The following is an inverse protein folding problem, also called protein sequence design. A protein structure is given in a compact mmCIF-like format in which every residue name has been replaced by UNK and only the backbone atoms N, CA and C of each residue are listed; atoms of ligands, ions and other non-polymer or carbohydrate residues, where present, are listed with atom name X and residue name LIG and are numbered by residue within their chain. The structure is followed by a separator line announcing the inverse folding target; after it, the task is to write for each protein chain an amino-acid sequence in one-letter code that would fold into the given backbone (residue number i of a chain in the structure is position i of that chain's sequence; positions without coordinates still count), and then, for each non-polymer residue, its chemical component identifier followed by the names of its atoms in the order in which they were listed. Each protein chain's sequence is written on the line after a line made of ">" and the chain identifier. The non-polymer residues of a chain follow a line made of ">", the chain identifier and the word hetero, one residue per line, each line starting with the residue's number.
data_IF_591838927726
#
_entry.id   IF_591838927726
#
_cell.length_a   1.000
_cell.length_b   1.000
_cell.length_c   1.000
_cell.angle_alpha   90.00
_cell.angle_beta   90.00
_cell.angle_gamma   90.00
#
_symmetry.space_group_name_H-M   'P 1'
#
loop_
_entity.id
_entity.type
_entity.pdbx_description
1 polymer ?
#
# COMPACT_ATOMS: atom_id res chain seq x y z
N UNK A 1 21.59 7.94 -1.95
CA UNK A 1 21.88 6.62 -2.60
C UNK A 1 22.42 6.82 -3.78
N UNK A 2 23.93 6.50 -3.62
CA UNK A 2 24.41 6.47 -5.46
C UNK A 2 24.48 5.51 -5.87
N UNK A 3 24.08 4.55 -7.15
CA UNK A 3 24.24 3.38 -8.19
C UNK A 3 24.51 3.80 -9.40
N UNK A 4 25.52 2.57 -9.81
CA UNK A 4 26.14 3.10 -10.89
C UNK A 4 25.62 1.83 -12.01
N UNK A 5 24.96 1.86 -13.30
CA UNK A 5 24.77 0.90 -14.09
C UNK A 5 25.93 -0.56 -14.75
N UNK A 6 25.75 -1.03 -14.42
CA UNK A 6 26.66 -2.08 -14.78
C UNK A 6 26.75 -2.46 -16.39
N UNK A 7 27.45 -3.29 -17.20
CA UNK A 7 27.29 -3.51 -18.57
C UNK A 7 26.43 -4.58 -18.64
N UNK A 8 26.04 -5.41 -17.68
CA UNK A 8 25.50 -6.61 -17.54
C UNK A 8 23.92 -6.03 -17.45
N UNK A 9 23.44 -5.24 -17.00
CA UNK A 9 21.94 -4.80 -16.54
C UNK A 9 21.78 -4.31 -14.69
N UNK A 10 23.19 -4.97 -14.27
CA UNK A 10 23.35 -5.00 -12.76
C UNK A 10 23.54 -3.10 -12.65
N UNK A 11 23.17 -3.66 -10.85
CA UNK A 11 23.48 -2.40 -10.00
C UNK A 11 24.57 -2.78 -8.86
N UNK A 12 26.06 -1.43 -9.26
CA UNK A 12 26.82 -1.53 -8.34
C UNK A 12 26.30 -0.52 -7.27
N UNK A 13 26.22 -0.51 -6.43
CA UNK A 13 25.94 0.65 -5.06
C UNK A 13 27.63 0.91 -4.97
N UNK A 14 27.81 2.78 -4.96
CA UNK A 14 28.76 3.19 -4.68
C UNK A 14 28.66 4.35 -3.51
N UNK A 15 29.73 4.61 -2.43
CA UNK A 15 29.40 5.27 -2.15
C UNK A 15 28.34 6.66 -1.74
N UNK A 16 27.85 6.62 -0.46
CA UNK A 16 26.60 8.11 -0.09
C UNK A 16 27.19 9.36 -0.50
N UNK A 17 28.36 10.05 -0.33
CA UNK A 17 29.20 10.54 -0.23
C UNK A 17 30.09 11.22 -1.05
N UNK A 18 29.99 10.56 -2.45
CA UNK A 18 30.82 10.19 -3.27
C UNK A 18 30.75 11.89 -4.01
N UNK A 19 31.42 12.53 -4.38
CA UNK A 19 31.29 13.79 -4.94
C UNK A 19 31.16 13.56 -6.39
N UNK A 20 30.16 14.00 -7.11
CA UNK A 20 30.27 14.34 -8.80
C UNK A 20 30.14 15.20 -9.43
N UNK A 21 31.16 15.38 -9.59
CA UNK A 21 31.45 16.83 -9.77
C UNK A 21 30.53 17.21 -11.36
N UNK A 22 29.88 18.75 -11.48
CA UNK A 22 29.12 18.50 -12.29
C UNK A 22 27.43 18.33 -12.49
N UNK A 23 27.56 17.66 -10.96
CA UNK A 23 25.99 17.42 -10.85
C UNK A 23 25.41 17.93 -9.35
N UNK A 24 24.55 19.08 -9.89
CA UNK A 24 23.77 19.86 -8.70
C UNK A 24 23.41 19.43 -7.53
N UNK A 25 23.73 20.33 -6.05
CA UNK A 25 23.94 19.82 -5.45
C UNK A 25 22.28 19.31 -4.54
N UNK A 26 21.97 17.79 -4.64
CA UNK A 26 20.23 17.74 -4.41
C UNK A 26 19.96 17.17 -3.39
N UNK A 27 19.07 17.68 -2.27
CA UNK A 27 18.99 17.42 -1.11
C UNK A 27 18.54 16.29 -1.12
N UNK A 28 18.72 15.66 0.20
CA UNK A 28 18.30 14.07 0.47
C UNK A 28 16.65 14.09 0.99
N UNK A 29 15.96 13.51 0.93
CA UNK A 29 16.00 12.09 0.23
C UNK A 29 16.54 11.96 -0.97
N UNK A 30 17.57 11.27 -1.28
CA UNK A 30 18.16 11.08 -2.71
C UNK A 30 18.24 9.50 -3.09
N UNK A 31 17.90 9.25 -4.65
CA UNK A 31 19.30 8.21 -5.01
C UNK A 31 19.05 8.83 -6.47
N UNK A 32 20.55 8.56 -6.90
CA UNK A 32 20.83 8.58 -7.61
C UNK A 32 21.30 7.19 -8.75
N UNK A 33 21.30 7.10 -10.23
CA UNK A 33 21.37 5.77 -10.92
C UNK A 33 22.59 6.57 -11.88
N UNK A 34 23.91 6.27 -12.04
CA UNK A 34 24.38 6.56 -12.97
C UNK A 34 24.26 5.73 -14.16
N UNK A 35 24.72 6.07 -15.11
CA UNK A 35 24.19 5.23 -16.86
C UNK A 35 25.03 6.23 -17.70
N UNK A 36 25.59 5.06 -18.39
CA UNK A 36 26.24 5.16 -19.35
C UNK A 36 26.15 6.86 -20.60
N UNK A 37 27.27 7.39 -20.79
CA UNK A 37 26.81 8.63 -21.88
C UNK A 37 27.24 9.98 -20.62
N UNK A 38 27.54 9.94 -19.40
CA UNK A 38 27.74 10.55 -18.51
C UNK A 38 26.18 11.27 -18.42
N UNK A 39 25.13 10.18 -18.12
CA UNK A 39 23.92 10.08 -17.90
C UNK A 39 23.57 10.18 -16.68
N UNK A 40 22.47 10.22 -15.60
CA UNK A 40 21.50 9.83 -14.65
C UNK A 40 20.20 10.04 -14.50
N UNK A 41 19.75 8.95 -14.07
CA UNK A 41 18.36 8.69 -13.28
C UNK A 41 18.44 9.64 -12.02
N UNK A 42 17.69 10.53 -11.47
CA UNK A 42 17.73 10.99 -10.20
C UNK A 42 16.53 10.58 -9.44
N UNK A 43 16.04 10.06 -8.70
CA UNK A 43 15.02 10.06 -7.72
C UNK A 43 15.18 10.59 -6.65
N UNK A 44 14.09 11.62 -6.06
CA UNK A 44 13.85 13.02 -4.90
C UNK A 44 12.12 12.67 -4.97
N UNK A 45 12.47 13.53 -3.64
CA UNK A 45 11.02 13.59 -3.14
C UNK A 45 10.27 15.30 -2.76
N UNK A 46 9.75 15.16 -3.71
CA UNK A 46 8.60 16.19 -3.75
C UNK A 46 6.98 16.03 -2.82
N UNK A 47 6.78 17.48 -2.86
CA UNK A 47 5.54 17.68 -1.80
C UNK A 47 5.19 16.83 -0.56
N UNK A 48 6.06 16.79 0.32
CA UNK A 48 5.97 15.94 1.22
C UNK A 48 5.62 14.61 2.00
N UNK A 49 5.89 13.88 0.18
CA UNK A 49 5.97 12.47 0.13
C UNK A 49 5.91 11.81 -1.68
N UNK A 50 6.07 12.69 -2.00
CA UNK A 50 6.10 12.34 -3.50
C UNK A 50 7.06 12.06 -4.06
N UNK A 51 7.24 10.65 -4.48
CA UNK A 51 8.36 10.18 -5.40
C UNK A 51 8.48 10.80 -6.82
N UNK A 52 9.35 11.46 -7.63
CA UNK A 52 9.88 12.28 -8.31
C UNK A 52 11.00 11.77 -9.26
N UNK A 53 11.28 11.02 -10.68
CA UNK A 53 12.34 10.77 -11.39
C UNK A 53 12.74 11.36 -12.56
N UNK A 54 13.78 12.31 -12.72
CA UNK A 54 14.38 12.95 -13.65
C UNK A 54 15.80 12.46 -14.45
N UNK A 55 15.66 12.49 -15.31
CA UNK A 55 16.47 11.59 -16.28
C UNK A 55 17.68 13.26 -16.79
N UNK A 56 18.83 13.23 -16.11
CA UNK A 56 19.92 14.23 -16.63
C UNK A 56 21.23 14.00 -17.12
N UNK A 57 21.84 14.93 -17.28
CA UNK A 57 23.28 14.63 -18.19
C UNK A 57 24.40 15.11 -17.10
N UNK A 58 24.89 14.72 -16.76
CA UNK A 58 26.26 15.46 -15.98
C UNK A 58 27.35 16.70 -16.52
N UNK A 59 27.36 17.33 -16.09
CA UNK A 59 27.75 18.56 -16.77
C UNK A 59 26.66 19.36 -17.95
N UNK A 60 25.78 19.07 -18.12
CA UNK A 60 25.04 20.22 -19.09
C UNK A 60 24.25 20.94 -18.39
N UNK A 61 24.11 22.07 -18.69
CA UNK A 61 22.93 23.47 -18.25
C UNK A 61 21.59 22.88 -18.90
N UNK A 62 21.05 21.93 -19.40
CA UNK A 62 19.89 21.75 -19.51
C UNK A 62 19.22 20.93 -18.09
N UNK A 63 17.91 21.44 -18.27
CA UNK A 63 17.23 21.10 -16.74
C UNK A 63 16.91 19.45 -16.70
N UNK A 64 16.85 18.72 -16.35
CA UNK A 64 16.59 17.16 -15.76
C UNK A 64 15.07 17.13 -16.51
N UNK A 65 14.66 16.27 -17.09
CA UNK A 65 13.75 15.78 -17.79
C UNK A 65 12.91 14.46 -17.17
N UNK A 66 11.55 14.70 -16.55
CA UNK A 66 11.19 14.28 -15.45
C UNK A 66 10.56 12.54 -16.51
N UNK A 67 10.82 11.59 -16.06
CA UNK A 67 10.33 10.24 -15.98
C UNK A 67 9.85 9.78 -15.07
N UNK A 68 9.36 8.49 -15.26
CA UNK A 68 8.10 7.36 -15.15
C UNK A 68 8.77 6.11 -15.05
N UNK A 69 8.96 5.95 -13.57
CA UNK A 69 9.27 4.32 -13.12
C UNK A 69 8.31 3.46 -12.91
N UNK A 70 7.87 2.70 -13.29
CA UNK A 70 6.60 1.65 -13.28
C UNK A 70 7.50 0.43 -12.39
N UNK A 71 6.55 0.04 -11.43
CA UNK A 71 6.59 -1.21 -10.78
C UNK A 71 6.94 -2.43 -11.92
N UNK A 72 7.47 -3.19 -11.51
CA UNK A 72 7.21 -4.50 -12.28
C UNK A 72 7.66 -4.13 -13.70
N UNK A 73 8.17 -3.37 -14.18
CA UNK A 73 8.35 -3.17 -15.83
C UNK A 73 9.60 -2.09 -15.52
N UNK A 74 10.34 -2.75 -16.66
CA UNK A 74 11.56 -2.28 -17.32
C UNK A 74 11.46 -0.84 -17.80
N UNK A 75 12.35 -0.31 -17.99
CA UNK A 75 12.58 1.15 -18.88
C UNK A 75 13.96 1.09 -19.21
N UNK A 76 13.30 1.81 -20.79
CA UNK A 76 14.02 1.68 -21.90
C UNK A 76 14.05 3.55 -22.13
N UNK A 77 15.21 3.59 -22.30
CA UNK A 77 15.86 5.55 -22.47
C UNK A 77 16.23 5.51 -23.77
N UNK A 78 15.53 6.18 -24.79
CA UNK A 78 16.47 6.20 -25.83
C UNK A 78 17.20 7.60 -26.15
N UNK A 79 18.71 7.19 -26.27
CA UNK A 79 19.31 8.71 -26.49
C UNK A 79 19.74 9.11 -27.78
N UNK A 80 18.69 9.01 -28.63
CA UNK A 80 18.62 9.39 -29.76
C UNK A 80 19.69 7.91 -31.20
N UNK A 81 20.97 9.26 -31.51
CA UNK A 81 22.05 8.04 -32.29
C UNK A 81 22.43 7.32 -31.54
N UNK A 82 22.97 7.20 -30.47
CA UNK A 82 23.66 7.18 -29.38
C UNK A 82 23.40 5.76 -28.94
N UNK A 83 22.07 5.25 -29.18
CA UNK A 83 21.56 3.96 -28.88
C UNK A 83 20.65 4.14 -27.92
N UNK A 84 20.21 2.98 -27.02
CA UNK A 84 19.23 2.68 -26.14
C UNK A 84 19.96 2.30 -24.99
N UNK A 85 19.06 2.90 -23.13
CA UNK A 85 20.04 2.21 -22.41
C UNK A 85 18.34 1.26 -21.55
N UNK A 86 18.63 0.10 -20.96
CA UNK A 86 17.16 -0.49 -20.62
C UNK A 86 17.58 -0.69 -19.29
N UNK A 87 16.80 -0.09 -17.78
CA UNK A 87 16.98 -0.86 -16.77
C UNK A 87 16.21 -1.49 -16.15
N UNK A 88 16.53 -2.85 -16.04
CA UNK A 88 15.74 -4.04 -15.81
C UNK A 88 14.70 -3.43 -14.75
N UNK A 89 13.67 -4.92 -14.73
CA UNK A 89 12.36 -4.55 -13.66
C UNK A 89 12.97 -4.51 -11.83
N UNK A 90 13.99 -5.44 -11.64
CA UNK A 90 14.58 -5.53 -10.50
C UNK A 90 15.78 -4.66 -10.09
N UNK A 91 15.86 -3.46 -11.18
CA UNK A 91 17.18 -2.53 -10.50
C UNK A 91 15.91 -1.43 -10.74
N UNK A 92 14.44 -1.27 -11.17
CA UNK A 92 13.66 -0.27 -10.50
C UNK A 92 12.82 -0.20 -9.66
N UNK A 93 12.96 -1.35 -9.26
CA UNK A 93 12.19 -1.87 -7.62
C UNK A 93 13.25 -1.64 -6.91
N UNK A 94 14.61 -2.13 -7.36
CA UNK A 94 15.35 -1.98 -5.83
C UNK A 94 15.58 -0.13 -5.71
N UNK A 95 15.78 0.55 -6.71
CA UNK A 95 15.82 2.30 -6.71
C UNK A 95 14.61 2.74 -6.42
N UNK A 96 13.56 2.45 -6.43
CA UNK A 96 12.21 3.04 -5.89
C UNK A 96 12.32 2.30 -4.05
N UNK A 97 12.38 1.36 -3.55
CA UNK A 97 12.49 0.63 -2.15
C UNK A 97 13.87 1.49 -1.78
N UNK A 98 14.61 2.11 -2.55
CA UNK A 98 15.89 3.03 -1.80
C UNK A 98 15.14 4.14 -1.71
N UNK A 99 14.51 4.48 -2.22
CA UNK A 99 13.86 6.31 -2.18
C UNK A 99 12.88 6.12 -0.81
N UNK A 100 12.01 5.07 -1.24
CA UNK A 100 10.64 4.76 0.03
C UNK A 100 11.30 4.38 1.87
N UNK A 101 12.63 4.08 1.58
CA UNK A 101 13.38 3.90 2.72
C UNK A 101 14.05 5.03 3.24
N UNK A 102 13.62 6.41 2.68
CA UNK A 102 14.51 7.19 3.29
C UNK A 102 13.33 8.22 3.41
N UNK A 103 11.91 8.10 3.13
CA UNK A 103 10.93 9.33 3.53
C UNK A 103 10.39 8.45 4.26
N UNK A 104 9.52 9.54 5.37
CA UNK A 104 8.58 8.77 6.67
C UNK A 104 7.27 8.77 5.62
N UNK A 105 6.72 7.44 6.42
CA UNK A 105 5.40 7.13 5.76
C UNK A 105 4.40 8.16 5.80
N UNK A 106 4.00 7.86 4.34
CA UNK A 106 2.62 9.34 4.15
C UNK A 106 1.38 9.33 5.34
N UNK A 107 0.73 10.03 5.03
CA UNK A 107 -0.26 10.56 6.22
C UNK A 107 -0.09 11.76 7.35
N UNK A 108 -0.62 12.15 8.19
CA UNK A 108 -0.42 12.94 9.35
C UNK A 108 -1.03 11.82 10.38
N UNK A 109 -0.31 11.98 11.88
CA UNK A 109 -0.22 11.54 12.76
C UNK A 109 -1.74 11.67 13.33
N UNK A 110 -1.64 12.63 13.72
CA UNK A 110 -2.57 13.23 14.64
C UNK A 110 -4.63 12.77 14.29
N UNK A 111 -4.45 13.04 13.16
CA UNK A 111 -6.33 12.46 12.54
C UNK A 111 -6.38 10.73 12.61
N UNK A 112 -5.31 10.44 12.22
CA UNK A 112 -5.49 9.08 12.58
C UNK A 112 -5.27 8.29 13.68
N UNK A 113 -4.73 9.04 14.66
CA UNK A 113 -5.08 8.37 16.31
C UNK A 113 -6.04 9.00 16.59
N UNK A 114 -6.96 10.22 16.60
CA UNK A 114 -7.70 10.80 17.11
C UNK A 114 -8.82 9.90 16.46
N UNK A 115 -9.01 9.56 15.46
CA UNK A 115 -10.16 8.43 15.02
C UNK A 115 -9.97 6.80 15.30
N UNK A 116 -8.67 6.74 15.54
CA UNK A 116 -8.67 5.61 16.70
C UNK A 116 -9.41 6.01 18.10
N UNK A 117 -9.05 6.26 18.74
CA UNK A 117 -9.05 6.75 20.16
C UNK A 117 -10.53 6.95 20.04
N UNK A 118 -11.34 7.14 19.07
CA UNK A 118 -12.75 7.58 19.05
C UNK A 118 -13.35 6.52 18.54
N UNK A 119 -12.73 4.98 18.54
CA UNK A 119 -13.42 3.61 18.15
C UNK A 119 -13.24 2.83 19.28
N UNK A 120 -12.24 3.35 20.30
CA UNK A 120 -12.05 2.54 21.25
C UNK A 120 -12.66 2.56 22.92
N UNK A 121 -13.53 3.60 22.27
CA UNK A 121 -14.71 4.31 23.48
C UNK A 121 -14.31 3.61 24.90
N UNK A 122 -13.54 4.33 26.04
CA UNK A 122 -13.22 4.12 26.93
C UNK A 122 -12.10 2.89 27.29
N UNK A 123 -11.38 2.30 26.28
CA UNK A 123 -10.15 1.74 27.04
C UNK A 123 -9.32 2.59 27.01
N UNK A 124 -8.23 2.98 28.05
CA UNK A 124 -7.83 3.89 28.18
C UNK A 124 -5.94 3.80 27.85
N UNK A 125 -6.13 3.01 27.03
CA UNK A 125 -5.05 2.26 26.32
C UNK A 125 -3.92 3.83 25.66
N UNK A 126 -4.52 4.57 24.78
CA UNK A 126 -4.11 5.79 24.32
C UNK A 126 -4.61 6.98 24.82
N UNK A 127 -2.64 6.99 25.79
CA UNK A 127 -2.22 8.47 26.28
C UNK A 127 -2.71 9.51 25.36
N UNK A 128 -2.80 10.99 25.64
CA UNK A 128 -2.91 12.28 24.99
C UNK A 128 -1.07 12.40 24.28
N UNK A 129 -0.64 11.79 25.08
CA UNK A 129 1.04 11.90 24.49
C UNK A 129 1.45 11.42 23.01
N UNK A 130 0.27 10.05 23.00
CA UNK A 130 0.31 9.04 21.94
C UNK A 130 -0.38 9.93 20.74
N UNK A 131 -1.10 11.35 20.87
CA UNK A 131 -1.70 11.60 19.72
C UNK A 131 -1.24 12.81 19.65
N UNK A 132 -0.32 13.58 20.32
CA UNK A 132 0.47 14.60 20.04
C UNK A 132 1.81 13.88 18.88
N UNK A 133 2.21 12.65 19.89
CA UNK A 133 3.50 12.42 19.47
C UNK A 133 3.26 10.91 18.73
N UNK A 134 4.22 10.68 17.68
CA UNK A 134 4.50 9.64 16.75
C UNK A 134 4.90 8.19 17.24
N UNK A 135 6.13 9.10 17.94
CA UNK A 135 7.21 8.66 18.75
C UNK A 135 6.85 7.30 19.77
N UNK A 136 6.21 7.66 21.25
CA UNK A 136 4.77 6.89 22.12
C UNK A 136 4.09 6.27 21.47
N UNK A 137 3.21 6.88 20.37
CA UNK A 137 2.26 6.02 19.83
C UNK A 137 2.32 4.52 19.16
N UNK A 138 3.64 4.45 18.31
CA UNK A 138 4.33 3.63 17.75
C UNK A 138 4.82 2.06 18.86
N UNK A 139 4.98 2.93 19.97
CA UNK A 139 5.27 1.78 21.16
C UNK A 139 4.44 1.03 21.59
N UNK A 140 3.28 1.99 21.64
CA UNK A 140 2.15 1.17 22.49
C UNK A 140 1.04 0.44 21.01
N UNK A 141 1.65 0.52 19.90
CA UNK A 141 1.00 -0.12 18.75
C UNK A 141 1.81 -1.03 18.14
N UNK A 142 2.82 -1.83 18.88
CA UNK A 142 3.83 -2.30 18.15
C UNK A 142 2.96 -3.29 19.47
N UNK A 143 2.44 -3.37 20.70
CA UNK A 143 1.82 -4.26 21.17
C UNK A 143 0.78 -5.13 20.62
N UNK A 144 -0.24 -4.47 19.99
CA UNK A 144 -1.19 -4.80 19.59
C UNK A 144 -1.57 -4.50 18.02
N UNK A 145 -0.55 -5.60 16.86
CA UNK A 145 -1.09 -5.93 15.72
C UNK A 145 -2.03 -5.42 15.09
N UNK A 146 -3.35 -5.53 15.68
CA UNK A 146 -4.78 -5.49 15.31
C UNK A 146 -4.67 -3.90 15.16
N UNK A 147 -4.27 -2.95 16.17
CA UNK A 147 -4.17 -1.62 16.22
C UNK A 147 -3.27 -1.27 15.52
N UNK A 148 -2.26 -1.38 15.49
CA UNK A 148 -1.08 -1.15 14.84
C UNK A 148 -2.04 -0.95 13.08
N UNK A 149 -2.09 -2.53 13.08
CA UNK A 149 -2.49 -2.64 11.20
C UNK A 149 -3.80 -1.54 11.20
N UNK A 150 -5.27 -1.14 11.74
CA UNK A 150 -5.91 -0.09 11.59
C UNK A 150 -5.39 1.58 11.64
N UNK A 151 -4.32 1.76 12.85
CA UNK A 151 -3.61 2.78 12.34
C UNK A 151 -3.21 3.60 11.31
N UNK A 152 -2.11 2.88 10.32
CA UNK A 152 -1.47 2.29 9.39
C UNK A 152 -2.48 2.53 8.18
N UNK A 153 -3.47 1.77 7.99
CA UNK A 153 -4.75 1.81 7.58
C UNK A 153 -5.21 3.04 7.06
N UNK A 154 -5.58 3.38 8.21
CA UNK A 154 -6.35 4.76 8.54
C UNK A 154 -5.82 6.47 8.24
N UNK A 155 -4.44 5.80 8.48
CA UNK A 155 -3.41 7.06 8.10
C UNK A 155 -2.82 7.34 6.73
N UNK A 156 -2.33 6.12 5.87
CA UNK A 156 -2.51 6.14 4.45
C UNK A 156 -3.90 5.60 4.17
N UNK A 157 -4.62 5.88 4.23
CA UNK A 157 -6.44 6.36 3.40
C UNK A 157 -6.89 7.79 3.68
N UNK A 158 -6.20 8.22 5.29
CA UNK A 158 -5.99 9.64 4.74
C UNK A 158 -5.97 10.80 3.76
N UNK A 159 -4.09 10.23 3.92
CA UNK A 159 -3.19 10.90 2.84
C UNK A 159 -3.55 10.76 1.52
N UNK A 160 -4.42 9.61 1.02
CA UNK A 160 -5.17 9.29 -0.35
C UNK A 160 -6.36 9.91 -0.12
N UNK A 161 -7.14 10.91 0.37
CA UNK A 161 -8.36 10.99 0.48
C UNK A 161 -9.59 9.85 0.61
N UNK A 162 -9.59 8.72 0.79
CA UNK A 162 -9.78 7.64 0.44
C UNK A 162 -10.33 7.62 1.98
N UNK A 163 -12.02 8.22 2.15
CA UNK A 163 -12.64 8.02 3.65
C UNK A 163 -13.43 6.68 3.30
N UNK A 164 -13.67 5.99 2.44
CA UNK A 164 -14.13 4.68 2.09
C UNK A 164 -13.33 3.90 3.13
N UNK A 165 -11.82 3.87 2.24
CA UNK A 165 -11.32 2.91 3.26
C UNK A 165 -10.92 3.07 4.77
N UNK A 166 -11.36 4.16 5.16
CA UNK A 166 -11.52 4.93 6.50
C UNK A 166 -12.72 4.22 7.36
N UNK A 167 -13.72 4.05 6.91
CA UNK A 167 -15.01 3.98 6.86
C UNK A 167 -15.04 2.22 7.14
N UNK A 168 -14.45 1.59 6.51
CA UNK A 168 -14.21 0.02 6.22
C UNK A 168 -13.12 -0.30 7.22
N UNK A 169 -12.02 0.24 7.94
CA UNK A 169 -11.46 0.08 8.49
C UNK A 169 -12.32 0.26 10.14
N UNK A 170 -12.47 1.35 10.32
CA UNK A 170 -13.56 1.75 11.60
C UNK A 170 -15.12 0.35 11.35
N UNK A 171 -15.37 0.12 10.71
CA UNK A 171 -16.58 -0.91 10.58
C UNK A 171 -15.92 -2.37 11.34
N UNK A 172 -14.58 -2.41 10.39
CA UNK A 172 -13.59 -3.77 10.88
C UNK A 172 -13.20 -3.73 12.55
N UNK A 173 -13.03 -2.51 13.12
CA UNK A 173 -12.14 -2.58 14.81
C UNK A 173 -13.82 -2.24 15.55
N UNK A 174 -14.50 -2.02 15.08
CA UNK A 174 -16.08 -1.97 15.79
C UNK A 174 -16.64 -3.31 15.94
N UNK A 175 -16.51 -3.70 14.90
CA UNK A 175 -17.24 -5.06 14.80
C UNK A 175 -16.73 -6.52 14.75
N UNK A 176 -15.33 -6.44 14.48
CA UNK A 176 -14.50 -8.04 14.21
C UNK A 176 -13.20 -7.38 14.33
N UNK A 177 -13.00 -7.10 15.34
CA UNK A 177 -11.10 -6.62 15.68
C UNK A 177 -10.87 -7.98 15.96
N UNK A 178 -11.31 -8.18 16.73
CA UNK A 178 -10.82 -10.13 17.22
C UNK A 178 -11.33 -11.04 16.20
N UNK A 179 -12.06 -11.37 15.90
CA UNK A 179 -12.35 -12.30 14.66
C UNK A 179 -11.27 -13.22 13.39
N UNK A 180 -10.25 -12.09 13.25
CA UNK A 180 -9.13 -12.52 12.75
C UNK A 180 -7.87 -12.87 12.89
N UNK A 181 -8.23 -13.14 14.48
CA UNK A 181 -7.00 -13.06 15.17
C UNK A 181 -6.69 -14.80 15.01
N UNK A 182 -5.71 -15.63 14.63
CA UNK A 182 -5.03 -16.57 14.17
C UNK A 182 -5.80 -17.87 13.57
N UNK A 183 -7.13 -16.79 12.42
CA UNK A 183 -7.50 -17.43 11.66
C UNK A 183 -7.24 -18.16 10.19
N UNK A 184 -6.95 -19.39 10.05
CA UNK A 184 -6.56 -19.50 8.88
C UNK A 184 -7.47 -20.80 7.88
N UNK A 185 -7.86 -21.02 7.13
CA UNK A 185 -6.97 -20.17 6.05
C UNK A 185 -7.72 -18.31 6.12
N UNK A 186 -6.94 -17.45 5.51
CA UNK A 186 -7.26 -15.99 5.73
C UNK A 186 -8.51 -16.17 4.58
N UNK A 187 -9.03 -14.43 4.67
CA UNK A 187 -10.19 -14.54 3.73
C UNK A 187 -9.63 -13.43 2.50
N UNK A 188 -10.19 -14.07 0.95
CA UNK A 188 -9.67 -13.01 0.30
C UNK A 188 -10.97 -12.20 -0.43
N UNK A 189 -10.39 -11.30 -1.29
CA UNK A 189 -11.26 -10.47 -2.64
C UNK A 189 -10.67 -10.32 -3.28
N UNK A 190 -11.58 -9.87 -3.82
CA UNK A 190 -11.26 -9.92 -5.60
C UNK A 190 -12.35 -8.60 -6.21
N UNK A 191 -12.38 -8.09 -6.96
CA UNK A 191 -12.77 -6.99 -7.99
C UNK A 191 -12.92 -7.10 -9.08
N UNK A 192 -14.31 -6.73 -9.37
CA UNK A 192 -14.73 -6.74 -11.23
C UNK A 192 -15.49 -5.00 -11.51
N UNK A 193 -15.19 -4.56 -12.33
CA UNK A 193 -15.75 -3.41 -12.98
C UNK A 193 -16.70 -3.99 -13.91
N UNK A 194 -16.56 -5.20 -14.41
CA UNK A 194 -17.92 -5.17 -14.88
C UNK A 194 -18.25 -6.83 -14.52
N UNK A 195 -18.24 -7.90 -15.61
CA UNK A 195 -19.29 -9.10 -15.16
C UNK A 195 -18.22 -9.84 -14.12
N UNK A 196 -17.09 -10.53 -14.68
CA UNK A 196 -16.57 -11.50 -13.86
C UNK A 196 -15.36 -11.25 -13.55
N UNK A 197 -14.96 -11.58 -12.38
CA UNK A 197 -13.23 -11.28 -12.27
C UNK A 197 -12.38 -11.24 -13.44
N UNK A 198 -11.21 -11.49 -12.98
CA UNK A 198 -10.10 -11.14 -14.17
C UNK A 198 -9.94 -13.00 -13.84
N UNK A 199 -9.44 -13.12 -15.76
CA UNK A 199 -9.20 -14.49 -15.90
C UNK A 199 -8.22 -15.61 -14.43
N UNK A 200 -7.52 -14.94 -13.99
CA UNK A 200 -6.33 -15.09 -12.75
C UNK A 200 -7.07 -15.46 -11.68
N UNK A 201 -8.05 -14.01 -11.27
CA UNK A 201 -8.57 -14.24 -10.23
C UNK A 201 -9.66 -15.55 -10.23
N UNK A 202 -9.99 -15.93 -11.64
CA UNK A 202 -11.51 -16.91 -11.57
C UNK A 202 -10.59 -18.27 -11.08
N UNK A 203 -9.05 -18.16 -12.05
CA UNK A 203 -8.75 -19.89 -11.67
C UNK A 203 -8.28 -19.80 -10.23
N UNK A 204 -8.07 -18.80 -9.38
CA UNK A 204 -7.63 -18.54 -8.04
C UNK A 204 -9.14 -18.80 -7.08
N UNK A 205 -10.26 -18.55 -7.62
CA UNK A 205 -11.70 -18.95 -7.45
C UNK A 205 -12.60 -20.37 -7.72
N UNK A 206 -11.61 -20.92 -8.30
CA UNK A 206 -12.22 -22.13 -8.91
C UNK A 206 -10.83 -22.89 -7.51
N UNK A 207 -9.69 -22.66 -7.52
CA UNK A 207 -9.33 -23.40 -6.52
C UNK A 207 -9.91 -23.33 -4.99
N UNK A 208 -10.84 -22.50 -4.88
CA UNK A 208 -11.53 -22.72 -3.37
C UNK A 208 -12.95 -23.70 -4.02
N UNK A 209 -13.17 -24.15 -4.99
CA UNK A 209 -14.12 -25.07 -5.26
C UNK A 209 -15.25 -24.16 -5.70
N UNK A 210 -15.31 -22.84 -6.45
CA UNK A 210 -16.41 -22.08 -7.08
C UNK A 210 -16.25 -22.23 -8.57
N UNK A 211 -17.37 -22.98 -9.23
CA UNK A 211 -17.37 -22.94 -10.39
C UNK A 211 -17.31 -21.68 -11.52
N UNK A 212 -16.64 -21.66 -12.94
CA UNK A 212 -17.01 -20.11 -13.71
C UNK A 212 -18.42 -19.76 -13.74
N UNK A 213 -19.54 -21.02 -14.01
CA UNK A 213 -20.91 -21.43 -13.98
C UNK A 213 -21.48 -20.85 -12.15
N UNK A 214 -20.87 -21.16 -11.72
CA UNK A 214 -21.22 -20.82 -10.13
C UNK A 214 -20.80 -19.09 -10.10
N UNK A 215 -20.15 -18.72 -10.59
CA UNK A 215 -19.77 -17.55 -10.84
C UNK A 215 -20.96 -16.45 -12.08
N UNK A 216 -21.10 -16.92 -12.75
CA UNK A 216 -21.69 -16.99 -13.80
C UNK A 216 -23.84 -16.24 -13.54
N UNK A 217 -23.95 -17.57 -13.02
CA UNK A 217 -25.70 -17.91 -11.90
C UNK A 217 -25.45 -16.93 -10.84
N UNK A 218 -24.44 -16.71 -10.39
CA UNK A 218 -24.32 -15.44 -8.40
C UNK A 218 -24.82 -14.24 -9.66
N UNK A 219 -23.89 -13.82 -10.79
CA UNK A 219 -23.64 -12.92 -11.45
C UNK A 219 -25.04 -12.28 -11.96
N UNK A 220 -25.63 -13.25 -12.12
CA UNK A 220 -27.39 -13.54 -13.07
C UNK A 220 -28.66 -13.22 -12.44
N UNK A 221 -28.09 -13.23 -10.64
CA UNK A 221 -29.54 -12.70 -9.61
C UNK A 221 -29.31 -11.20 -9.78
N UNK A 222 -30.89 -10.88 -9.87
CA UNK A 222 -31.31 -9.16 -9.77
C UNK A 222 -31.15 -9.14 -8.42
N UNK A 223 -31.34 -10.13 -7.25
CA UNK A 223 -30.87 -9.25 -5.92
C UNK A 223 -29.56 -9.19 -5.63
N UNK A 224 -28.98 -8.10 -4.61
CA UNK A 224 -27.90 -8.00 -4.18
C UNK A 224 -27.43 -7.59 -2.54
N UNK A 225 -26.72 -8.40 -1.85
CA UNK A 225 -25.90 -9.43 -2.25
C UNK A 225 -26.25 -10.75 -2.88
N UNK A 226 -25.82 -11.44 -2.72
CA UNK A 226 -25.76 -13.16 -3.36
C UNK A 226 -24.49 -13.92 -2.75
N UNK A 227 -25.02 -14.96 -2.00
CA UNK A 227 -24.01 -15.93 -1.28
C UNK A 227 -24.32 -16.82 -1.66
N UNK A 228 -22.88 -17.87 -2.09
CA UNK A 228 -22.68 -19.52 -2.45
C UNK A 228 -22.13 -19.77 -1.34
N UNK A 229 -22.24 -21.14 -1.46
CA UNK A 229 -21.98 -22.02 0.01
C UNK A 229 -20.94 -23.07 -0.78
N UNK A 230 -19.54 -23.56 -0.13
CA UNK A 230 -18.86 -24.55 -0.50
C UNK A 230 -17.99 -25.12 0.44
N UNK A 231 -17.70 -26.23 0.36
CA UNK A 231 -16.90 -27.30 1.37
C UNK A 231 -15.49 -26.53 2.12
N UNK A 232 -15.49 -25.82 1.28
CA UNK A 232 -13.86 -24.52 1.57
C UNK A 232 -14.62 -23.22 2.67
N UNK A 233 -15.76 -22.71 1.65
CA UNK A 233 -16.11 -21.57 2.80
C UNK A 233 -17.21 -20.78 1.98
N UNK A 234 -17.33 -19.58 1.97
CA UNK A 234 -18.82 -19.06 1.41
C UNK A 234 -18.02 -18.11 0.68
N UNK A 235 -18.80 -17.64 -0.72
CA UNK A 235 -18.16 -16.63 -1.67
C UNK A 235 -19.61 -15.75 -1.55
N UNK A 236 -19.09 -14.59 -1.35
CA UNK A 236 -20.23 -13.24 -1.35
C UNK A 236 -20.14 -12.49 -2.63
N UNK A 237 -20.77 -12.15 -3.30
CA UNK A 237 -21.14 -11.59 -4.53
C UNK A 237 -22.21 -9.77 -3.69
N UNK A 238 -21.39 -8.73 -3.74
CA UNK A 238 -22.03 -7.60 -3.30
C UNK A 238 -21.62 -6.20 -4.37
N UNK A 239 -22.49 -5.66 -4.42
CA UNK A 239 -21.79 -3.89 -5.26
C UNK A 239 -21.55 -3.14 -4.29
N UNK A 240 -20.58 -2.20 -4.89
CA UNK A 240 -19.66 -0.93 -4.41
C UNK A 240 -20.17 -0.14 -4.81
N UNK A 241 -20.06 1.41 -4.44
CA UNK A 241 -20.43 2.66 -5.16
C UNK A 241 -21.73 2.79 -5.88
N UNK A 242 -22.52 3.78 -6.23
CA UNK A 242 -23.66 4.30 -6.34
C UNK A 242 -23.51 4.15 -7.96
N UNK A 243 -24.93 4.76 -8.36
CA UNK A 243 -25.59 3.94 -9.98
C UNK A 243 -24.51 4.66 -10.92
N UNK A 244 -23.79 5.69 -10.67
CA UNK A 244 -22.53 6.18 -11.82
C UNK A 244 -21.28 5.33 -11.92
N UNK A 245 -21.07 4.19 -10.72
CA UNK A 245 -19.46 4.32 -10.65
C UNK A 245 -19.54 2.70 -9.95
N UNK A 246 -20.79 1.87 -9.69
CA UNK A 246 -20.85 0.66 -8.96
C UNK A 246 -19.33 -0.21 -9.54
N UNK A 247 -18.91 -0.96 -8.77
CA UNK A 247 -18.00 -2.34 -9.14
C UNK A 247 -18.06 -3.51 -7.99
N UNK A 248 -18.32 -4.78 -8.59
CA UNK A 248 -18.47 -5.98 -7.71
C UNK A 248 -17.33 -6.24 -7.07
N UNK A 249 -17.64 -6.53 -5.63
CA UNK A 249 -16.98 -7.43 -4.69
C UNK A 249 -16.95 -8.89 -4.78
N UNK A 250 -16.28 -9.97 -5.05
CA UNK A 250 -16.34 -11.13 -4.82
C UNK A 250 -15.09 -11.42 -3.49
N UNK A 251 -15.89 -11.31 -2.57
CA UNK A 251 -15.43 -12.10 -1.21
C UNK A 251 -15.75 -13.06 -0.86
N UNK A 252 -14.69 -13.83 -0.40
CA UNK A 252 -14.17 -15.63 0.61
C UNK A 252 -14.25 -15.49 2.06
N UNK A 253 -15.11 -15.98 2.22
CA UNK A 253 -15.06 -16.21 3.72
C UNK A 253 -14.55 -17.86 4.18
N UNK A 254 -13.75 -18.31 4.29
CA UNK A 254 -13.54 -19.18 5.23
C UNK A 254 -14.49 -19.68 6.41
N UNK A 255 -15.28 -21.15 6.57
CA UNK A 255 -16.33 -21.15 7.43
C UNK A 255 -16.15 -20.67 9.16
N UNK A 256 -14.88 -20.86 9.48
CA UNK A 256 -14.70 -20.19 11.01
C UNK A 256 -15.00 -19.01 10.53
N UNK A 257 -14.62 -18.27 9.35
CA UNK A 257 -14.99 -16.70 10.45
C UNK A 257 -16.59 -16.16 9.12
N UNK A 258 -17.02 -16.94 8.59
CA UNK A 258 -18.27 -17.26 8.17
C UNK A 258 -19.05 -17.45 9.35
N UNK A 259 -19.03 -18.62 10.11
CA UNK A 259 -19.21 -19.11 11.93
C UNK A 259 -19.52 -18.01 12.53
N UNK A 260 -18.18 -17.00 12.69
CA UNK A 260 -18.05 -16.11 13.98
C UNK A 260 -18.99 -14.75 13.61
N UNK A 261 -18.62 -14.16 12.26
CA UNK A 261 -19.31 -12.92 11.58
C UNK A 261 -20.25 -12.71 11.71
N UNK A 262 -21.18 -14.33 11.05
CA UNK A 262 -22.68 -14.32 10.36
C UNK A 262 -23.70 -14.74 11.33
N UNK A 263 -23.00 -15.93 11.68
CA UNK A 263 -23.48 -16.66 13.18
C UNK A 263 -24.14 -16.12 14.17
N UNK A 264 -22.58 -15.93 14.60
CA UNK A 264 -22.03 -15.91 16.23
C UNK A 264 -22.52 -14.01 16.44
N UNK A 265 -22.17 -13.46 15.65
CA UNK A 265 -22.01 -11.94 15.95
C UNK A 265 -23.46 -11.07 15.10
N UNK A 266 -23.75 -12.08 14.51
CA UNK A 266 -25.53 -11.65 13.55
C UNK A 266 -24.91 -10.62 12.43
N UNK A 267 -23.87 -10.14 11.78
CA UNK A 267 -23.62 -9.18 11.50
C UNK A 267 -24.54 -9.36 9.53
N UNK A 268 -24.64 -8.03 9.70
CA UNK A 268 -25.56 -8.02 8.04
C UNK A 268 -24.50 -8.46 6.56
N UNK A 269 -24.74 -8.96 5.59
CA UNK A 269 -23.61 -9.27 4.71
C UNK A 269 -22.74 -7.70 4.30
N UNK A 270 -23.46 -6.76 4.51
CA UNK A 270 -22.46 -5.29 3.95
C UNK A 270 -21.87 -5.20 5.33
N UNK A 271 -22.12 -5.11 6.29
CA UNK A 271 -21.17 -5.16 7.54
C UNK A 271 -20.11 -6.28 7.47
N UNK A 272 -20.60 -7.48 7.09
CA UNK A 272 -19.34 -8.32 7.33
C UNK A 272 -18.75 -8.10 5.82
N UNK A 273 -18.72 -8.19 4.52
CA UNK A 273 -18.16 -7.15 3.72
C UNK A 273 -17.21 -6.07 3.48
N UNK A 274 -18.02 -5.17 4.42
CA UNK A 274 -17.07 -3.99 4.89
C UNK A 274 -16.06 -3.99 5.90
N UNK A 275 -16.29 -4.73 6.83
CA UNK A 275 -15.12 -5.47 8.35
C UNK A 275 -13.82 -6.11 7.44
N UNK A 276 -14.69 -6.98 6.75
CA UNK A 276 -13.59 -8.18 5.96
C UNK A 276 -12.48 -7.51 5.05
N UNK A 277 -13.16 -6.50 4.31
CA UNK A 277 -12.26 -5.44 3.52
C UNK A 277 -11.43 -4.70 4.32
N UNK A 278 -12.14 -3.77 5.44
CA UNK A 278 -11.36 -3.13 6.08
C UNK A 278 -10.36 -3.91 7.16
N UNK A 279 -10.32 -4.99 7.45
CA UNK A 279 -8.87 -6.25 7.86
C UNK A 279 -8.03 -6.50 6.63
N UNK A 280 -8.39 -6.56 5.62
CA UNK A 280 -7.61 -7.04 4.61
C UNK A 280 -7.07 -5.49 3.87
N UNK A 281 -7.47 -4.09 4.23
CA UNK A 281 -6.53 -2.97 3.72
C UNK A 281 -5.62 -2.46 5.15
N UNK A 282 -6.00 -3.52 6.64
CA UNK A 282 -5.32 -3.02 7.75
C UNK A 282 -3.81 -3.90 7.04
N UNK A 283 -3.98 -4.71 7.01
CA UNK A 283 -3.06 -5.84 6.36
C UNK A 283 -2.33 -5.13 5.83
N UNK A 284 -2.59 -4.80 4.42
CA UNK A 284 -1.84 -3.90 3.75
C UNK A 284 -1.09 -3.05 3.63
N UNK A 285 -1.84 -2.04 4.55
CA UNK A 285 -1.41 -0.82 5.02
C UNK A 285 -0.27 -1.37 6.48
N UNK A 286 -0.28 -2.18 6.82
CA UNK A 286 0.97 -2.81 8.08
C UNK A 286 2.06 -3.63 7.09
N UNK A 287 2.07 -4.19 6.22
CA UNK A 287 2.98 -4.29 5.29
C UNK A 287 4.06 -3.35 4.65
N UNK A 288 2.96 -2.44 3.89
CA UNK A 288 3.34 -0.96 3.28
C UNK A 288 4.33 -0.52 4.42
N UNK A 289 3.37 -0.05 5.46
CA UNK A 289 4.63 0.45 6.34
C UNK A 289 6.40 0.22 6.56
N UNK A 290 6.59 -0.95 6.19
CA UNK A 290 7.99 -1.21 6.72
C UNK A 290 8.55 -1.16 5.84
N UNK A 291 7.69 -0.24 4.20
CA UNK A 291 8.91 -0.01 2.63
C UNK A 291 9.56 1.15 3.28
N UNK A 292 8.76 1.98 3.97
CA UNK A 292 9.41 3.54 4.43
C UNK A 292 10.48 3.55 5.76
N UNK A 293 11.16 4.56 5.39
CA UNK A 293 12.08 4.82 6.57
C UNK A 293 11.63 4.67 7.75
N UNK A 294 12.05 4.38 8.91
CA UNK A 294 11.19 4.56 10.17
C UNK A 294 12.42 6.01 10.28
N UNK A 295 11.62 6.99 10.68
CA UNK A 295 11.84 8.39 11.27
C UNK A 295 13.19 7.97 12.52
N UNK A 296 13.96 8.30 11.86
CA UNK A 296 15.19 8.26 13.26
C UNK A 296 14.95 9.71 13.55
N UNK A 297 14.79 9.77 14.51
CA UNK A 297 14.90 10.66 15.57
C UNK A 297 16.29 11.18 15.82
N UNK A 298 16.27 11.62 14.66
CA UNK A 298 17.84 12.58 14.85
C UNK A 298 17.31 13.97 15.81
N UNK A 299 17.73 14.23 16.65
CA UNK A 299 17.07 15.27 17.27
C UNK A 299 17.75 16.98 16.10
N UNK A 300 16.52 17.61 15.85
CA UNK A 300 17.16 18.98 15.99
C UNK A 300 17.74 20.22 16.47
N UNK A 301 19.39 19.44 16.37
CA UNK A 301 20.22 20.47 17.08
C UNK A 301 19.81 21.90 16.36
N UNK A 302 19.25 22.54 17.36
CA UNK A 302 19.02 24.19 17.06
C UNK A 302 19.80 24.76 16.75
N UNK A 303 20.42 25.17 16.10
CA UNK A 303 21.59 25.74 14.98
C UNK A 303 21.27 27.58 14.64
N UNK A 304 20.64 28.21 16.11
CA UNK A 304 20.62 29.09 16.58
C UNK A 304 21.23 29.79 18.27
N UNK A 305 22.68 29.86 18.06
CA UNK A 305 23.17 30.11 19.45
C UNK A 305 24.52 30.60 18.69
#
# INVERSE_FOLDING_TARGET
>A
MIFELMSRGDLARLPDDMLLPGLTNVPAPRVILLLPYNRYILGTVDMRAYERWALGKIGSEDLPEEIFLYEEKPKTINLGEVGSITVSRESIDLLKSCLRRQMPPPGEHQPAMLILRGLLKDDSRIVDDAIEDEGPALELLEKDGTLRAAYWAMRFALSRNDYDAVSRTKTWIRTASDVFEGAAPSPRIWFSLTDLPGRKDIEEIEGLGYTVDDLQRMNSQSSRPVVLYSKSGYLVLSDYGGDSAGYRIWLYLPIPLWNEMREKRKLSIRELVMATWGYLDGMAADAERSSFGQRTLAPEKNALG
#
